data_IF_311303854219
#
_entry.id   IF_311303854219
#
_cell.length_a   1.000
_cell.length_b   1.000
_cell.length_c   1.000
_cell.angle_alpha   90.00
_cell.angle_beta   90.00
_cell.angle_gamma   90.00
#
_symmetry.space_group_name_H-M   'P 1'
#
loop_
_entity.id
_entity.type
_entity.pdbx_description
1 polymer ?
#
# COMPACT_ATOMS: atom_id res chain seq x y z
N UNK A 1 8.10 28.25 35.95
CA UNK A 1 7.34 26.82 36.42
C UNK A 1 7.46 26.08 35.12
N UNK A 2 8.05 24.90 34.90
CA UNK A 2 8.23 23.86 33.98
C UNK A 2 6.65 23.74 33.34
N UNK A 3 6.11 23.69 32.25
CA UNK A 3 4.73 22.96 31.19
C UNK A 3 5.13 22.13 31.70
N UNK A 4 4.39 21.34 32.38
CA UNK A 4 4.55 20.29 32.24
C UNK A 4 3.47 19.47 30.86
N UNK A 5 3.93 19.11 29.92
CA UNK A 5 3.24 18.92 28.94
C UNK A 5 2.50 17.24 28.93
N UNK A 6 1.17 17.92 29.13
CA UNK A 6 0.18 16.25 29.74
C UNK A 6 0.17 15.80 28.37
N UNK A 7 0.67 14.64 27.56
CA UNK A 7 0.55 13.37 27.15
C UNK A 7 -0.63 12.58 27.17
N UNK A 8 -1.90 12.72 26.40
CA UNK A 8 -2.69 11.62 26.67
C UNK A 8 -2.87 10.93 25.49
N UNK A 9 -2.86 9.41 25.58
CA UNK A 9 -2.42 8.43 25.16
C UNK A 9 -4.28 7.81 24.83
N UNK A 10 -4.81 7.36 23.82
CA UNK A 10 -5.88 6.48 23.58
C UNK A 10 -5.17 5.59 22.81
N UNK A 11 -5.97 4.25 23.58
CA UNK A 11 -6.38 3.18 22.80
C UNK A 11 -7.05 3.16 21.85
N UNK A 12 -6.83 2.12 20.54
CA UNK A 12 -7.71 2.34 19.39
C UNK A 12 -7.52 0.96 18.63
N UNK A 13 -8.65 0.33 18.77
CA UNK A 13 -8.28 -1.08 17.48
C UNK A 13 -8.83 -0.60 16.05
N UNK A 14 -8.56 -1.15 15.60
CA UNK A 14 -8.56 -0.88 13.72
C UNK A 14 -9.62 -1.95 13.63
N UNK A 15 -10.75 -2.30 12.56
CA UNK A 15 -10.80 -3.33 12.33
C UNK A 15 -11.41 -2.97 10.74
N UNK A 16 -10.57 -3.90 10.14
CA UNK A 16 -10.53 -3.99 8.41
C UNK A 16 -11.68 -4.68 7.54
N UNK A 17 -12.66 -3.70 7.29
CA UNK A 17 -13.99 -4.49 6.67
C UNK A 17 -13.84 -4.55 5.39
N UNK A 18 -12.94 -3.78 4.50
CA UNK A 18 -12.45 -4.38 3.20
C UNK A 18 -10.71 -4.38 3.00
N UNK A 19 -10.22 -4.75 1.69
CA UNK A 19 -8.98 -4.67 1.52
C UNK A 19 -8.58 -3.83 1.53
N UNK A 20 -7.42 -3.52 2.53
CA UNK A 20 -6.53 -2.28 2.58
C UNK A 20 -4.67 -2.58 1.90
N UNK A 21 -4.49 -1.35 1.43
CA UNK A 21 -3.40 -1.34 0.71
C UNK A 21 -2.51 -0.27 1.26
N UNK A 22 -1.28 0.15 1.48
CA UNK A 22 -0.82 0.72 2.01
C UNK A 22 0.68 0.45 0.97
N UNK A 23 1.16 0.88 -0.04
CA UNK A 23 2.53 0.33 -0.71
C UNK A 23 3.69 0.77 0.14
N UNK A 24 4.95 -0.09 0.00
CA UNK A 24 5.86 -0.04 0.41
C UNK A 24 6.23 0.96 -0.29
N UNK A 25 6.65 0.88 -1.99
CA UNK A 25 7.05 1.57 -3.12
C UNK A 25 8.06 0.21 -3.90
N UNK A 26 7.90 -0.67 -3.35
CA UNK A 26 8.15 -1.88 -3.76
C UNK A 26 7.39 -2.53 -4.65
N UNK A 27 8.38 -3.15 -6.01
CA UNK A 27 7.43 -3.97 -6.84
C UNK A 27 8.06 -5.78 -6.84
N UNK A 28 7.62 -6.57 -6.96
CA UNK A 28 7.63 -7.72 -7.33
C UNK A 28 8.04 -7.97 -8.62
N UNK A 29 9.11 -8.66 -9.25
CA UNK A 29 9.04 -8.94 -10.95
C UNK A 29 9.17 -10.40 -10.99
N UNK A 30 8.79 -10.57 -12.34
CA UNK A 30 8.59 -12.34 -12.26
C UNK A 30 9.44 -12.46 -12.25
N UNK A 31 10.67 -13.10 -11.60
CA UNK A 31 11.72 -13.33 -11.28
C UNK A 31 11.89 -14.05 -9.87
N UNK A 32 10.76 -12.59 -8.76
CA UNK A 32 10.94 -12.50 -7.35
C UNK A 32 10.31 -13.31 -6.83
N UNK A 33 9.44 -14.34 -7.41
CA UNK A 33 8.04 -14.99 -7.08
C UNK A 33 7.61 -16.49 -8.14
N UNK A 34 7.23 -17.65 -7.17
CA UNK A 34 6.81 -18.76 -8.30
C UNK A 34 5.00 -18.42 -7.66
N UNK A 35 4.58 -18.74 -9.27
CA UNK A 35 3.00 -18.59 -9.30
C UNK A 35 2.51 -19.82 -9.76
N UNK A 36 1.79 -20.78 -8.51
CA UNK A 36 1.05 -21.84 -8.74
C UNK A 36 -0.15 -21.45 -8.91
N UNK A 37 -0.63 -21.42 -10.53
CA UNK A 37 -1.55 -20.96 -10.90
C UNK A 37 -3.19 -22.01 -10.74
N UNK A 38 -2.68 -23.37 -10.58
CA UNK A 38 -3.50 -24.47 -10.24
C UNK A 38 -4.46 -24.10 -8.64
N UNK A 39 -3.28 -23.96 -7.65
CA UNK A 39 -3.84 -23.26 -6.62
C UNK A 39 -3.78 -22.20 -6.05
N UNK A 40 -3.93 -21.26 -6.81
CA UNK A 40 -3.74 -20.15 -6.74
C UNK A 40 -2.97 -19.89 -5.51
N UNK A 41 -1.50 -19.81 -5.63
CA UNK A 41 -0.61 -19.62 -4.40
C UNK A 41 0.38 -18.77 -5.05
N UNK A 42 1.21 -18.06 -4.21
CA UNK A 42 2.24 -17.47 -4.69
C UNK A 42 3.07 -16.94 -3.61
N UNK A 43 4.39 -17.59 -4.58
CA UNK A 43 5.53 -18.47 -2.98
C UNK A 43 6.20 -16.89 -3.51
N UNK A 44 6.64 -15.88 -2.53
CA UNK A 44 7.46 -14.95 -2.87
C UNK A 44 8.95 -15.42 -1.90
N UNK A 45 9.92 -15.73 -3.48
CA UNK A 45 10.77 -16.24 -3.28
C UNK A 45 12.00 -15.34 -2.15
N UNK A 46 13.02 -16.29 -1.25
CA UNK A 46 13.79 -16.18 -0.79
C UNK A 46 15.13 -15.75 -1.56
N UNK A 47 15.65 -15.11 -2.05
CA UNK A 47 16.72 -15.33 -3.00
C UNK A 47 17.88 -16.47 -2.33
N UNK A 48 18.36 -16.37 -1.17
CA UNK A 48 19.57 -16.74 -0.49
C UNK A 48 19.07 -17.92 -0.25
N UNK A 49 18.19 -18.70 -0.06
CA UNK A 49 17.73 -19.96 0.36
C UNK A 49 17.15 -20.82 -0.99
N UNK A 50 16.36 -19.60 -2.40
CA UNK A 50 16.82 -20.23 -3.61
C UNK A 50 17.85 -20.58 -4.37
N UNK A 51 18.78 -19.56 -4.09
CA UNK A 51 20.23 -19.90 -4.19
C UNK A 51 20.53 -21.41 -3.88
N UNK A 52 21.25 -21.56 -2.98
CA UNK A 52 21.21 -22.82 -2.15
C UNK A 52 20.20 -23.78 -2.41
N UNK A 53 19.11 -24.22 -2.28
CA UNK A 53 18.07 -25.01 -2.89
C UNK A 53 18.74 -25.82 -4.51
N UNK A 54 18.96 -24.64 -5.24
CA UNK A 54 19.46 -24.82 -6.44
C UNK A 54 20.95 -25.29 -6.59
N UNK A 55 21.74 -24.99 -5.87
CA UNK A 55 22.96 -25.18 -5.79
C UNK A 55 22.84 -26.88 -5.36
N UNK A 56 22.24 -27.28 -4.03
CA UNK A 56 22.00 -28.55 -3.95
C UNK A 56 21.43 -29.57 -4.33
N UNK A 57 20.93 -29.19 -5.19
CA UNK A 57 20.18 -29.99 -6.58
C UNK A 57 20.70 -30.00 -7.74
N UNK A 58 22.04 -29.47 -7.89
CA UNK A 58 23.13 -29.30 -9.50
C UNK A 58 22.42 -28.15 -10.20
N UNK A 59 21.23 -27.65 -10.09
CA UNK A 59 21.16 -26.83 -11.12
C UNK A 59 21.06 -25.39 -11.15
N UNK A 60 21.74 -24.99 -10.48
CA UNK A 60 22.07 -23.68 -10.19
C UNK A 60 22.66 -23.36 -11.85
N UNK A 61 23.77 -24.03 -12.56
CA UNK A 61 24.23 -23.29 -14.06
C UNK A 61 22.66 -23.65 -14.92
N UNK A 62 21.51 -24.37 -14.97
CA UNK A 62 20.30 -24.44 -15.44
C UNK A 62 19.64 -22.83 -15.21
N UNK A 63 19.45 -22.54 -14.59
CA UNK A 63 19.12 -21.76 -13.73
C UNK A 63 19.47 -20.34 -14.20
N UNK A 64 21.09 -19.82 -14.46
CA UNK A 64 21.46 -18.99 -14.95
C UNK A 64 21.13 -18.99 -16.41
N UNK A 65 21.10 -20.08 -17.29
CA UNK A 65 20.99 -20.31 -18.94
C UNK A 65 19.43 -19.70 -19.02
N UNK A 66 18.44 -19.94 -18.17
CA UNK A 66 16.98 -19.81 -18.19
C UNK A 66 16.70 -17.69 -17.94
N UNK A 67 17.67 -17.57 -16.96
CA UNK A 67 17.44 -16.16 -16.64
C UNK A 67 18.49 -15.33 -17.94
N UNK A 68 19.32 -15.85 -18.22
CA UNK A 68 19.96 -14.96 -19.63
C UNK A 68 19.03 -15.34 -20.57
N UNK A 69 18.17 -16.34 -21.15
CA UNK A 69 16.90 -16.70 -21.82
C UNK A 69 15.95 -15.62 -22.09
N UNK A 70 15.63 -15.71 -20.37
CA UNK A 70 14.50 -14.59 -20.47
C UNK A 70 14.93 -13.14 -19.96
N UNK A 71 16.05 -12.81 -19.69
CA UNK A 71 16.38 -11.51 -20.00
C UNK A 71 16.78 -10.98 -21.27
N UNK A 72 17.11 -11.95 -22.58
CA UNK A 72 17.03 -11.56 -23.88
C UNK A 72 15.79 -11.50 -24.19
N UNK A 73 14.49 -12.08 -23.97
CA UNK A 73 13.46 -12.40 -24.63
C UNK A 73 13.50 -13.77 -25.18
N UNK A 74 14.23 -14.77 -25.30
CA UNK A 74 14.26 -15.90 -25.75
C UNK A 74 13.51 -16.45 -25.07
N UNK A 75 12.92 -16.67 -24.01
CA UNK A 75 12.06 -17.69 -23.65
C UNK A 75 11.01 -16.59 -23.14
N UNK A 76 9.47 -16.99 -22.84
CA UNK A 76 8.88 -16.51 -21.93
C UNK A 76 7.81 -17.70 -20.79
N UNK A 77 8.50 -19.03 -20.55
CA UNK A 77 8.52 -19.64 -19.70
C UNK A 77 8.80 -18.77 -18.18
N UNK A 78 7.76 -18.82 -17.27
CA UNK A 78 7.57 -18.64 -15.61
C UNK A 78 8.58 -19.40 -14.74
N UNK A 79 9.09 -19.18 -14.04
CA UNK A 79 9.92 -19.99 -13.08
C UNK A 79 9.03 -20.98 -12.54
N UNK A 80 7.55 -20.92 -12.45
CA UNK A 80 7.18 -22.47 -12.34
C UNK A 80 7.14 -23.53 -13.41
N UNK A 81 7.00 -22.74 -14.63
CA UNK A 81 6.96 -24.11 -16.01
C UNK A 81 8.46 -24.27 -16.07
N UNK A 82 9.43 -23.56 -15.98
CA UNK A 82 11.15 -23.89 -15.68
C UNK A 82 11.30 -24.97 -14.25
N UNK A 83 10.69 -24.56 -13.41
CA UNK A 83 11.06 -26.37 -12.53
C UNK A 83 9.99 -26.80 -12.88
N UNK A 84 8.95 -27.19 -13.27
CA UNK A 84 8.37 -28.30 -13.80
C UNK A 84 9.07 -29.07 -14.78
N UNK A 85 9.54 -28.48 -15.64
CA UNK A 85 10.24 -28.91 -16.84
C UNK A 85 11.93 -29.29 -16.61
N UNK A 86 12.86 -28.85 -15.62
CA UNK A 86 13.92 -28.91 -15.20
C UNK A 86 14.29 -29.96 -13.95
N UNK A 87 13.17 -29.77 -13.29
CA UNK A 87 13.26 -30.46 -11.27
C UNK A 87 11.96 -31.49 -11.51
N UNK A 88 10.78 -31.18 -11.75
CA UNK A 88 9.48 -31.78 -11.79
C UNK A 88 8.88 -31.17 -10.91
N UNK A 89 7.34 -31.65 -10.26
CA UNK A 89 6.51 -30.58 -9.68
C UNK A 89 7.16 -30.62 -8.02
N UNK A 90 7.38 -29.44 -7.33
CA UNK A 90 8.18 -29.21 -5.87
C UNK A 90 6.87 -29.58 -5.27
N UNK A 91 7.03 -30.33 -3.90
CA UNK A 91 5.91 -30.18 -3.03
C UNK A 91 5.87 -29.01 -2.35
N UNK A 92 4.71 -28.82 -1.55
CA UNK A 92 4.20 -27.67 -1.03
C UNK A 92 5.05 -26.95 -0.12
N UNK A 93 5.58 -28.21 0.85
CA UNK A 93 6.69 -27.96 2.05
C UNK A 93 8.28 -27.45 1.38
N UNK A 94 8.10 -27.65 0.09
CA UNK A 94 10.01 -27.23 -0.40
C UNK A 94 9.56 -25.93 -0.95
N UNK A 95 8.53 -24.98 -1.30
CA UNK A 95 8.11 -24.47 -1.54
C UNK A 95 8.19 -23.29 -1.28
N UNK A 96 7.65 -23.58 -0.02
CA UNK A 96 6.84 -22.58 1.76
C UNK A 96 8.95 -22.92 2.18
N UNK A 97 10.04 -23.34 2.12
CA UNK A 97 11.35 -23.63 2.97
C UNK A 97 12.08 -22.44 1.76
N UNK A 98 11.62 -22.27 0.62
CA UNK A 98 12.38 -21.72 -0.19
C UNK A 98 11.76 -20.78 -0.35
N UNK A 99 10.82 -19.88 0.06
CA UNK A 99 10.15 -18.69 0.22
C UNK A 99 9.95 -17.62 1.39
N UNK A 100 9.81 -16.09 1.33
CA UNK A 100 10.03 -15.33 2.35
C UNK A 100 8.40 -15.62 2.87
N UNK A 101 7.25 -15.62 2.21
CA UNK A 101 5.94 -15.36 2.50
C UNK A 101 5.50 -16.38 1.38
N UNK A 102 4.53 -16.82 1.65
CA UNK A 102 3.23 -17.80 1.02
C UNK A 102 1.91 -17.01 0.77
N UNK A 103 1.37 -16.94 -0.39
CA UNK A 103 -0.04 -16.01 -0.30
C UNK A 103 -0.47 -16.15 -1.33
N UNK A 104 -1.92 -16.47 -0.95
CA UNK A 104 -3.09 -16.84 -1.61
C UNK A 104 -3.54 -15.38 -3.11
N UNK A 105 -4.00 -16.00 -3.81
CA UNK A 105 -4.11 -15.13 -4.94
C UNK A 105 -5.59 -15.44 -5.20
N UNK A 106 -6.37 -14.17 -5.49
CA UNK A 106 -7.85 -14.39 -5.88
C UNK A 106 -7.87 -15.19 -7.76
N UNK A 107 -8.91 -15.86 -7.63
CA UNK A 107 -8.90 -16.54 -8.89
C UNK A 107 -8.83 -15.62 -10.06
N UNK A 108 -9.37 -14.19 -10.23
CA UNK A 108 -9.90 -13.03 -11.24
C UNK A 108 -8.58 -12.26 -11.37
N UNK A 109 -7.80 -12.85 -10.78
CA UNK A 109 -6.44 -11.90 -10.48
C UNK A 109 -5.14 -12.54 -11.64
N UNK A 110 -5.66 -14.02 -12.07
CA UNK A 110 -4.14 -14.72 -12.54
C UNK A 110 -5.32 -14.89 -14.39
N UNK A 111 -4.32 -13.61 -15.14
CA UNK A 111 -4.78 -14.34 -16.40
C UNK A 111 -3.02 -14.45 -17.04
N UNK A 112 -2.71 -15.74 -17.80
CA UNK A 112 -2.35 -16.09 -18.49
C UNK A 112 -1.33 -16.28 -17.54
N UNK A 113 -1.23 -16.98 -16.58
CA UNK A 113 0.21 -18.01 -15.72
C UNK A 113 1.26 -16.88 -15.20
N UNK A 114 0.71 -15.70 -15.48
CA UNK A 114 2.18 -14.38 -15.16
C UNK A 114 1.41 -13.81 -14.31
N UNK A 115 1.55 -12.92 -13.35
CA UNK A 115 1.34 -11.91 -12.16
C UNK A 115 2.35 -10.70 -12.90
N UNK A 116 1.88 -9.78 -13.82
CA UNK A 116 3.14 -9.26 -14.32
C UNK A 116 3.95 -7.93 -13.50
N UNK A 117 3.28 -7.23 -12.40
CA UNK A 117 3.92 -6.63 -11.35
C UNK A 117 3.30 -6.98 -10.29
N UNK A 118 3.37 -7.11 -9.48
CA UNK A 118 3.34 -7.36 -7.54
C UNK A 118 3.59 -6.26 -6.58
N UNK A 119 2.57 -5.13 -6.82
CA UNK A 119 2.78 -4.13 -5.66
C UNK A 119 2.96 -4.65 -4.47
N UNK A 120 4.02 -4.50 -3.20
CA UNK A 120 4.46 -5.30 -1.79
C UNK A 120 3.44 -3.89 -0.88
N UNK A 121 2.92 -4.33 -0.34
CA UNK A 121 2.02 -3.54 1.00
C UNK A 121 3.31 -3.62 1.95
N UNK A 122 2.56 -2.39 2.57
CA UNK A 122 3.60 -2.13 4.06
C UNK A 122 4.32 -3.28 4.75
N UNK A 123 5.47 -3.95 5.43
CA UNK A 123 5.46 -5.18 6.06
C UNK A 123 6.99 -4.86 6.85
N UNK A 124 6.91 -5.15 7.84
CA UNK A 124 8.19 -5.77 8.52
C UNK A 124 9.00 -5.94 8.12
N UNK A 125 10.69 -6.43 9.02
CA UNK A 125 11.39 -7.26 7.89
C UNK A 125 11.26 -8.44 8.21
N UNK A 126 10.22 -9.06 9.37
CA UNK A 126 9.91 -10.87 9.32
C UNK A 126 8.88 -10.85 8.02
N UNK A 127 8.59 -10.13 7.20
CA UNK A 127 6.93 -10.37 6.40
C UNK A 127 5.58 -9.95 7.04
N UNK A 128 5.70 -9.55 8.45
CA UNK A 128 4.78 -9.52 8.74
C UNK A 128 4.22 -7.76 8.48
N UNK A 129 2.70 -7.73 7.88
CA UNK A 129 2.17 -6.76 7.38
C UNK A 129 1.69 -5.82 8.58
N UNK A 130 1.43 -4.48 8.02
CA UNK A 130 1.19 -3.68 9.19
C UNK A 130 0.79 -2.18 8.36
N UNK A 131 0.09 -1.17 9.68
CA UNK A 131 -0.16 -0.65 8.54
C UNK A 131 -0.06 1.34 9.37
N UNK A 132 1.45 1.46 8.69
CA UNK A 132 1.85 2.71 9.08
C UNK A 132 1.45 4.22 10.10
N UNK A 133 1.86 4.22 11.33
CA UNK A 133 0.96 5.30 11.84
C UNK A 133 0.37 6.75 10.83
N UNK A 134 2.12 6.81 10.16
CA UNK A 134 1.73 8.00 9.46
C UNK A 134 0.65 8.05 8.37
N UNK A 135 0.41 7.04 8.15
CA UNK A 135 -0.36 6.66 7.12
C UNK A 135 -2.68 6.70 7.79
N UNK A 136 -2.06 6.22 8.96
CA UNK A 136 -3.39 6.89 9.82
C UNK A 136 -3.50 8.09 10.14
N UNK A 137 -2.60 8.87 10.40
CA UNK A 137 -2.39 9.79 11.19
C UNK A 137 -2.96 10.92 9.67
N UNK A 138 -2.44 10.47 8.74
CA UNK A 138 -3.05 11.37 6.98
C UNK A 138 -4.53 11.37 7.06
N UNK A 139 -5.13 9.80 7.27
CA UNK A 139 -6.63 9.70 7.19
C UNK A 139 -7.24 10.36 8.34
N UNK A 140 -7.25 10.42 9.70
CA UNK A 140 -7.76 10.87 10.45
C UNK A 140 -7.49 12.62 10.24
N UNK A 141 -6.18 13.08 9.83
CA UNK A 141 -6.22 14.60 9.97
C UNK A 141 -7.40 14.96 8.26
N UNK A 142 -7.41 14.22 7.45
CA UNK A 142 -8.41 14.03 6.16
C UNK A 142 -9.64 14.33 6.66
N UNK A 143 -10.02 13.21 7.40
CA UNK A 143 -11.59 13.21 7.88
C UNK A 143 -11.99 14.35 8.66
N UNK A 144 -11.09 14.61 9.84
CA UNK A 144 -11.40 15.83 10.82
C UNK A 144 -11.35 17.05 10.03
N UNK A 145 -10.89 17.22 8.60
CA UNK A 145 -10.84 18.47 7.60
C UNK A 145 -12.29 18.45 7.10
N UNK A 146 -12.34 17.01 6.48
CA UNK A 146 -13.92 17.16 5.96
C UNK A 146 -14.67 17.40 6.61
N UNK A 147 -14.46 16.87 7.90
CA UNK A 147 -15.98 17.08 8.82
C UNK A 147 -16.08 18.41 9.30
N UNK A 148 -14.87 19.49 9.25
CA UNK A 148 -15.17 20.99 9.60
C UNK A 148 -15.44 21.72 8.27
N UNK A 149 -15.31 20.91 7.14
CA UNK A 149 -15.90 21.81 5.74
C UNK A 149 -17.13 21.35 5.62
N UNK A 150 -17.67 20.44 6.15
CA UNK A 150 -19.20 19.91 5.90
C UNK A 150 -20.25 20.53 6.79
N UNK A 151 -19.26 20.65 8.08
CA UNK A 151 -20.11 21.76 9.18
C UNK A 151 -20.28 23.25 8.90
N UNK A 152 -19.35 23.41 8.22
CA UNK A 152 -19.21 25.24 7.39
C UNK A 152 -19.80 25.12 6.16
N UNK A 153 -21.10 25.51 5.86
CA UNK A 153 -22.22 25.70 4.37
C UNK A 153 -21.67 26.47 3.94
N UNK A 154 -21.45 27.51 4.57
CA UNK A 154 -20.59 29.01 3.82
C UNK A 154 -19.39 28.77 3.05
N UNK A 155 -18.32 28.29 4.13
CA UNK A 155 -17.14 27.36 3.28
C UNK A 155 -17.59 26.99 2.04
N UNK A 156 -17.90 26.13 2.57
CA UNK A 156 -18.13 24.51 1.39
C UNK A 156 -18.83 25.22 0.05
N UNK A 157 -19.71 26.35 0.15
CA UNK A 157 -20.69 27.28 -1.11
C UNK A 157 -19.64 27.64 -1.43
N UNK A 158 -18.91 28.47 -1.22
CA UNK A 158 -17.65 29.70 -1.70
C UNK A 158 -16.43 28.59 -2.69
N UNK A 159 -16.09 27.69 -1.78
CA UNK A 159 -14.87 26.97 -2.56
C UNK A 159 -15.89 26.50 -3.77
N UNK A 160 -16.55 25.75 -3.53
CA UNK A 160 -17.39 24.81 -4.73
C UNK A 160 -17.82 26.57 -5.53
N UNK A 161 -17.73 27.18 -5.46
CA UNK A 161 -17.95 28.08 -6.44
C UNK A 161 -16.69 28.45 -7.46
N UNK A 162 -15.55 28.51 -6.50
CA UNK A 162 -14.32 28.76 -7.21
C UNK A 162 -13.75 27.98 -7.73
N UNK A 163 -14.03 26.75 -7.42
CA UNK A 163 -13.29 25.68 -8.14
C UNK A 163 -14.20 25.02 -9.74
N UNK A 164 -15.16 25.39 -9.30
CA UNK A 164 -15.96 25.59 -10.86
C UNK A 164 -15.51 26.28 -11.93
N UNK A 165 -15.37 27.77 -11.19
CA UNK A 165 -15.31 29.01 -11.97
C UNK A 165 -13.95 28.46 -12.68
N UNK A 166 -13.23 27.67 -11.61
CA UNK A 166 -11.27 27.72 -11.91
C UNK A 166 -10.99 26.18 -13.30
N UNK A 167 -11.99 25.25 -13.74
CA UNK A 167 -12.46 24.63 -14.61
C UNK A 167 -11.86 25.36 -15.93
N UNK A 168 -11.20 24.70 -16.72
CA UNK A 168 -10.59 25.05 -17.90
C UNK A 168 -9.00 25.84 -17.88
N UNK A 169 -9.12 26.00 -16.73
CA UNK A 169 -8.01 27.04 -16.61
C UNK A 169 -6.69 26.12 -16.12
N UNK A 170 -5.71 25.60 -16.36
CA UNK A 170 -4.68 25.10 -15.49
C UNK A 170 -4.12 26.08 -13.99
N UNK A 171 -3.69 27.20 -14.93
CA UNK A 171 -2.90 27.85 -13.85
C UNK A 171 -3.78 28.85 -12.73
N UNK A 172 -5.16 28.96 -13.06
CA UNK A 172 -5.81 29.36 -12.26
C UNK A 172 -6.25 27.91 -11.45
N UNK A 173 -6.59 27.35 -11.89
CA UNK A 173 -6.79 26.23 -10.74
C UNK A 173 -5.55 25.58 -10.01
N UNK A 174 -4.34 25.58 -9.84
CA UNK A 174 -3.30 25.63 -9.60
C UNK A 174 -3.40 26.62 -8.17
N UNK A 175 -3.50 27.79 -9.02
CA UNK A 175 -3.38 28.88 -7.54
C UNK A 175 -5.06 28.82 -6.67
N UNK A 176 -6.01 28.37 -7.16
CA UNK A 176 -7.27 28.10 -6.23
C UNK A 176 -7.24 27.18 -5.14
N UNK A 177 -5.93 25.84 -5.76
CA UNK A 177 -5.82 24.82 -4.77
C UNK A 177 -4.54 25.24 -3.68
N UNK A 178 -3.89 25.97 -4.30
CA UNK A 178 -2.77 26.67 -3.05
C UNK A 178 -3.90 27.59 -2.37
N UNK A 179 -4.83 28.30 -2.64
CA UNK A 179 -5.45 29.21 -1.60
C UNK A 179 -6.37 28.84 -0.79
N UNK A 180 -7.12 27.46 -1.46
CA UNK A 180 -8.02 26.33 -0.46
C UNK A 180 -6.92 25.90 0.57
N UNK A 181 -5.94 25.63 0.30
CA UNK A 181 -5.05 25.07 1.35
C UNK A 181 -4.87 25.88 2.65
N UNK A 182 -4.44 27.67 2.40
CA UNK A 182 -4.33 28.18 3.53
C UNK A 182 -5.73 28.30 4.19
N UNK A 183 -7.16 28.97 3.44
CA UNK A 183 -8.39 28.81 3.98
C UNK A 183 -8.54 27.38 4.62
N UNK A 184 -8.46 26.29 4.52
CA UNK A 184 -8.43 25.11 5.37
C UNK A 184 -7.29 25.21 6.69
N UNK A 185 -6.65 26.10 6.82
CA UNK A 185 -5.55 26.43 7.35
C UNK A 185 -6.12 27.19 8.45
N UNK A 186 -6.79 28.54 8.03
CA UNK A 186 -7.44 29.12 8.89
C UNK A 186 -8.59 28.76 9.46
N UNK A 187 -9.64 27.87 8.71
CA UNK A 187 -10.80 26.94 9.42
C UNK A 187 -10.38 26.37 10.25
N UNK A 188 -9.42 25.71 10.59
CA UNK A 188 -9.00 24.64 11.47
C UNK A 188 -8.29 25.85 12.55
N UNK A 189 -8.04 26.77 12.05
CA UNK A 189 -6.87 27.83 13.40
C UNK A 189 -8.48 28.22 14.70
N UNK A 190 -9.59 28.79 13.42
CA UNK A 190 -10.80 29.31 13.99
C UNK A 190 -11.66 28.15 14.69
N UNK A 191 -11.89 27.32 14.23
CA UNK A 191 -12.39 25.88 15.21
C UNK A 191 -11.87 25.53 16.60
N UNK A 192 -10.01 25.79 16.74
CA UNK A 192 -9.37 25.39 17.72
C UNK A 192 -9.73 26.34 18.67
N UNK A 193 -9.40 27.74 18.35
CA UNK A 193 -9.53 29.22 18.55
C UNK A 193 -11.24 29.14 19.60
N UNK A 194 -12.64 28.77 18.86
CA UNK A 194 -13.61 28.49 19.38
C UNK A 194 -14.08 27.70 20.48
N UNK A 195 -12.96 26.47 20.17
CA UNK A 195 -13.19 25.33 21.28
C UNK A 195 -12.56 25.60 22.56
N UNK A 196 -10.96 26.14 22.68
CA UNK A 196 -10.59 26.40 24.10
C UNK A 196 -10.70 28.17 24.75
N UNK A 197 -11.57 28.88 23.95
CA UNK A 197 -11.80 30.54 24.63
C UNK A 197 -10.54 31.19 24.59
N UNK A 198 -9.07 31.08 24.10
CA UNK A 198 -8.11 31.26 24.03
C UNK A 198 -7.45 31.35 22.22
N UNK A 199 -6.97 32.20 21.83
CA UNK A 199 -6.05 32.68 21.30
C UNK A 199 -5.06 31.83 21.19
N UNK A 200 -4.78 30.75 19.56
CA UNK A 200 -3.45 30.20 20.07
C UNK A 200 -2.43 30.76 19.33
N UNK A 201 -1.28 31.12 20.11
CA UNK A 201 0.02 31.54 19.43
C UNK A 201 0.99 30.81 18.32
N UNK A 202 0.17 29.92 18.24
CA UNK A 202 0.81 28.63 17.24
C UNK A 202 -0.16 28.54 16.17
N UNK A 203 0.55 28.28 15.02
CA UNK A 203 -0.36 28.05 13.22
C UNK A 203 -1.06 26.50 13.37
N UNK A 204 -1.66 26.17 12.66
CA UNK A 204 -2.43 25.03 12.27
C UNK A 204 -1.51 23.77 12.17
N UNK A 205 -0.41 23.91 11.79
CA UNK A 205 0.82 22.83 11.67
C UNK A 205 1.63 22.55 13.06
N UNK A 206 1.43 23.07 14.06
CA UNK A 206 1.39 22.51 15.16
C UNK A 206 0.26 21.98 15.76
N UNK A 207 -0.88 22.23 15.37
CA UNK A 207 -1.88 20.97 15.75
C UNK A 207 -1.84 19.74 16.03
N UNK A 208 -1.24 19.76 14.16
CA UNK A 208 -1.00 18.33 13.43
C UNK A 208 0.38 17.64 13.98
N UNK A 209 1.26 18.70 14.12
CA UNK A 209 2.57 18.19 14.80
C UNK A 209 2.42 17.33 16.00
N UNK A 210 1.50 17.89 17.23
CA UNK A 210 1.16 17.36 18.34
C UNK A 210 0.51 16.11 18.43
N UNK A 211 0.10 15.52 17.52
CA UNK A 211 -0.84 14.32 17.22
C UNK A 211 0.34 13.62 17.14
N UNK A 212 0.63 12.55 17.56
CA UNK A 212 1.47 11.04 17.11
C UNK A 212 0.35 9.88 17.04
N UNK A 213 0.64 9.12 16.00
CA UNK A 213 -0.27 7.87 16.01
C UNK A 213 1.08 6.78 15.61
N UNK A 214 0.50 5.96 16.30
CA UNK A 214 1.76 4.36 16.13
C UNK A 214 0.96 3.61 15.44
N UNK A 215 2.05 2.59 14.81
CA UNK A 215 2.00 1.84 13.64
C UNK A 215 0.79 0.86 14.44
N UNK A 216 0.26 0.05 13.42
CA UNK A 216 -0.81 -1.16 13.74
C UNK A 216 -0.37 -2.53 13.59
N UNK A 217 -0.24 -3.01 14.57
CA UNK A 217 0.17 -4.36 14.27
C UNK A 217 -0.74 -5.41 13.84
N UNK A 218 -1.08 -6.07 13.13
CA UNK A 218 -2.04 -7.31 12.96
C UNK A 218 -2.22 -8.29 14.15
N UNK A 219 -3.60 -8.65 14.71
CA UNK A 219 -3.72 -9.48 16.05
C UNK A 219 -3.49 -10.31 15.30
N UNK A 220 -3.72 -11.17 14.23
CA UNK A 220 -3.68 -12.17 13.28
C UNK A 220 -2.30 -12.50 11.99
N UNK A 221 -1.79 -13.97 11.62
CA UNK A 221 -1.06 -12.99 10.47
C UNK A 221 -1.04 -13.67 9.28
N UNK A 222 -2.55 -14.21 8.77
CA UNK A 222 -2.56 -15.30 7.83
C UNK A 222 -3.57 -14.52 7.26
N UNK A 223 -3.64 -13.14 6.52
CA UNK A 223 -5.00 -12.84 5.99
C UNK A 223 -3.89 -11.44 5.22
N UNK A 224 -3.00 -11.59 4.36
CA UNK A 224 -2.54 -11.36 3.17
C UNK A 224 -2.79 -11.78 1.79
N UNK A 225 -3.42 -11.31 1.20
CA UNK A 225 -3.84 -11.40 -0.43
C UNK A 225 -3.04 -10.83 -1.56
N UNK A 226 -2.94 -12.01 -2.70
CA UNK A 226 -2.51 -10.91 -3.92
C UNK A 226 -4.15 -10.90 -4.60
N UNK A 227 -4.63 -9.61 -4.69
CA UNK A 227 -5.66 -9.18 -5.24
C UNK A 227 -5.55 -7.86 -6.72
N UNK A 228 -6.12 -8.06 -7.74
CA UNK A 228 -6.08 -7.33 -8.85
C UNK A 228 -6.54 -5.64 -8.39
N UNK A 229 -5.64 -4.77 -9.01
CA UNK A 229 -6.26 -3.32 -9.41
C UNK A 229 -6.71 -2.98 -10.10
N UNK A 230 -7.82 -1.82 -10.27
CA UNK A 230 -8.19 -1.52 -11.43
C UNK A 230 -7.90 -0.48 -11.43
N UNK A 231 -6.50 0.38 -12.23
CA UNK A 231 -6.92 1.66 -12.30
C UNK A 231 -8.06 2.05 -13.79
N UNK A 232 -8.84 3.18 -13.58
CA UNK A 232 -9.41 3.82 -14.56
C UNK A 232 -9.04 5.09 -14.89
N UNK A 233 -8.44 5.24 -16.05
CA UNK A 233 -7.91 6.38 -16.82
C UNK A 233 -8.99 6.66 -18.01
N UNK A 234 -9.64 8.01 -17.95
CA UNK A 234 -10.84 8.31 -18.70
C UNK A 234 -10.58 7.70 -20.20
N UNK A 235 -11.54 6.36 -19.86
CA UNK A 235 -12.31 5.16 -21.13
C UNK A 235 -10.83 4.02 -21.84
N UNK A 236 -9.87 3.74 -20.67
CA UNK A 236 -8.95 3.10 -20.43
C UNK A 236 -8.85 2.35 -19.13
N UNK A 237 -8.84 0.91 -18.89
CA UNK A 237 -8.75 0.37 -17.58
C UNK A 237 -7.11 -0.12 -17.71
N UNK A 238 -6.42 -0.29 -16.66
CA UNK A 238 -5.15 -0.74 -16.62
C UNK A 238 -5.26 -1.89 -15.15
N UNK A 239 -5.11 -2.81 -15.41
CA UNK A 239 -5.14 -4.24 -14.70
C UNK A 239 -3.50 -4.11 -13.85
N UNK A 240 -3.31 -3.91 -12.85
CA UNK A 240 -2.15 -4.18 -11.63
C UNK A 240 -2.53 -4.85 -10.92
N UNK A 241 -1.34 -5.66 -10.36
CA UNK A 241 -1.88 -6.29 -9.33
C UNK A 241 -1.11 -6.25 -8.06
N UNK A 242 -1.54 -5.94 -6.77
CA UNK A 242 -1.12 -5.58 -5.81
C UNK A 242 -1.55 -6.80 -4.55
N UNK A 243 -0.68 -6.76 -3.63
CA UNK A 243 -0.27 -7.00 -2.47
C UNK A 243 -1.13 -6.46 -1.12
N UNK A 244 -2.62 -7.29 -0.76
CA UNK A 244 -3.63 -6.74 0.02
C UNK A 244 -3.29 -7.05 1.50
N UNK A 245 -3.77 -6.30 2.24
CA UNK A 245 -3.97 -6.77 4.08
C UNK A 245 -5.38 -6.86 3.94
N UNK A 246 -6.03 -8.20 4.41
CA UNK A 246 -7.21 -8.61 4.83
C UNK A 246 -7.16 -8.33 5.69
N UNK A 247 -8.28 -8.09 6.66
CA UNK A 247 -8.92 -8.73 8.09
C UNK A 247 -10.04 -9.65 8.09
N UNK A 248 -9.87 -10.94 9.04
CA UNK A 248 -10.57 -12.08 8.86
C UNK A 248 -11.37 -11.42 9.68
#
# INVERSE_FOLDING_TARGET
>A
MSKESIRTTVPFTLEVITPVFIGSGRELKVLDYILDAANHDVYILNQKKWFQYLDSIDKLADYEKFIKQYTSGNTKLTIFEWLERTIGILDERTLISISTRHLKCVKNTISKQTLNKVALGASLIDGSPYIPGSSLKGVIIASLIAHLIDRNKGFKYEWRHKFIQAQGNPKYLKQCISDYGKAIESLIRESIESSRGCKSEGGSKDLFHSISVSDVMPVTNDNTWVLPRFDSIVGRYRKINYLYIRSV
#
